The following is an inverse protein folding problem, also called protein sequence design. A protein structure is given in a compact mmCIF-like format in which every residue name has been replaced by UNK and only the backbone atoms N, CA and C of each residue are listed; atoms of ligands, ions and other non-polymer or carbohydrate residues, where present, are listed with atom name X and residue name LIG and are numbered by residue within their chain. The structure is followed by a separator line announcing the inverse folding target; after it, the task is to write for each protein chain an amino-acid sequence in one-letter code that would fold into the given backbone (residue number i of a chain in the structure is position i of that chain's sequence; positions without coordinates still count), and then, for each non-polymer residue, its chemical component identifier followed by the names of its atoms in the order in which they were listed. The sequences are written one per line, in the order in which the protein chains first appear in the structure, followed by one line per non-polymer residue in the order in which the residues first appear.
data_IF_450285936390
#
_entry.id   IF_450285936390
#
_cell.length_a   1.000
_cell.length_b   1.000
_cell.length_c   1.000
_cell.angle_alpha   90.00
_cell.angle_beta   90.00
_cell.angle_gamma   90.00
#
_symmetry.space_group_name_H-M   'P 1'
#
loop_
_entity.id
_entity.type
_entity.pdbx_description
1 polymer ?
#
# COMPACT_ATOMS: atom_id res chain seq x y z
N UNK A 1 -2.30 -10.84 -9.46
CA UNK A 1 -2.09 -10.33 -8.31
C UNK A 1 -1.20 -10.88 -7.76
N UNK A 2 0.28 -10.23 -7.67
CA UNK A 2 1.85 -10.46 -7.80
C UNK A 2 1.46 -10.48 -5.87
N UNK A 3 1.14 -11.17 -5.02
CA UNK A 3 2.12 -11.18 -4.10
C UNK A 3 3.82 -10.87 -3.90
N UNK A 4 4.52 -9.91 -3.41
CA UNK A 4 5.78 -9.96 -3.02
C UNK A 4 5.63 -10.02 -1.61
N UNK A 5 6.38 -10.72 -1.09
CA UNK A 5 6.85 -10.49 0.55
C UNK A 5 8.02 -9.77 0.48
N UNK A 6 7.99 -8.90 1.72
CA UNK A 6 9.57 -8.74 1.99
C UNK A 6 10.20 -9.36 2.94
N UNK A 7 11.64 -10.24 2.47
CA UNK A 7 12.31 -11.01 3.44
C UNK A 7 13.09 -10.17 4.33
N UNK A 8 12.73 -9.65 5.49
CA UNK A 8 13.33 -9.28 6.32
C UNK A 8 14.65 -9.36 6.92
N UNK A 9 14.61 -11.12 7.19
CA UNK A 9 15.75 -11.40 7.39
C UNK A 9 16.78 -11.55 6.69
N UNK A 10 16.65 -11.65 5.35
CA UNK A 10 17.74 -10.99 4.55
C UNK A 10 18.40 -9.83 4.48
N UNK A 11 17.55 -8.91 4.81
CA UNK A 11 17.99 -7.12 5.06
C UNK A 11 18.66 -7.11 6.14
N UNK A 12 18.15 -7.80 7.42
CA UNK A 12 19.00 -7.51 8.63
C UNK A 12 20.11 -8.30 8.76
N UNK A 13 20.45 -9.53 7.91
CA UNK A 13 21.83 -10.25 8.01
C UNK A 13 22.68 -9.64 7.41
N UNK A 14 22.68 -8.45 6.85
CA UNK A 14 24.05 -7.86 6.15
C UNK A 14 24.94 -6.95 7.06
N UNK A 15 24.80 -6.93 8.41
CA UNK A 15 24.95 -6.47 9.37
C UNK A 15 25.70 -7.21 10.51
N UNK A 16 27.26 -7.44 10.52
CA UNK A 16 27.30 -8.30 11.84
C UNK A 16 27.24 -7.22 13.36
N UNK A 17 26.27 -8.26 13.58
CA UNK A 17 25.58 -7.77 14.90
C UNK A 17 26.33 -7.60 16.51
N UNK A 18 27.14 -8.38 16.63
CA UNK A 18 28.08 -8.21 17.79
C UNK A 18 29.18 -7.35 17.47
N UNK A 19 29.45 -6.81 16.35
CA UNK A 19 30.45 -5.26 16.12
C UNK A 19 28.98 -4.23 16.00
N UNK A 20 28.37 -4.62 15.93
CA UNK A 20 27.57 -3.05 15.78
C UNK A 20 26.81 -2.95 17.38
N UNK A 21 26.60 -4.10 18.06
CA UNK A 21 26.62 -3.87 19.26
C UNK A 21 27.61 -3.06 19.97
N UNK A 22 29.29 -3.64 20.33
CA UNK A 22 29.83 -2.80 21.28
C UNK A 22 30.27 -1.45 20.05
N UNK A 23 29.99 -1.17 18.87
CA UNK A 23 30.35 -0.02 18.47
C UNK A 23 28.97 1.01 19.04
N UNK A 24 27.77 0.40 19.37
CA UNK A 24 27.14 1.20 19.75
C UNK A 24 27.04 1.52 21.36
N UNK A 25 28.03 0.24 22.02
CA UNK A 25 28.75 0.50 23.23
C UNK A 25 29.47 1.86 23.04
N UNK A 26 30.30 1.67 22.75
CA UNK A 26 31.93 2.57 22.54
C UNK A 26 31.24 3.81 21.92
N UNK A 27 29.72 4.27 21.33
CA UNK A 27 29.32 5.28 21.50
C UNK A 27 28.66 6.35 22.81
N UNK A 28 28.80 5.02 23.64
CA UNK A 28 27.71 5.80 24.92
C UNK A 28 26.10 5.66 24.70
N UNK A 29 26.17 4.95 23.99
CA UNK A 29 24.28 4.44 24.27
C UNK A 29 23.85 3.95 25.18
N UNK A 30 23.53 4.39 26.01
CA UNK A 30 23.10 2.79 27.14
C UNK A 30 22.43 1.55 27.03
N UNK A 31 22.72 0.81 27.65
CA UNK A 31 23.12 -0.73 27.32
C UNK A 31 21.00 -0.92 27.63
N UNK A 32 20.20 0.14 28.35
CA UNK A 32 18.96 -0.17 27.94
C UNK A 32 18.60 -0.27 26.75
N UNK A 33 19.22 0.96 25.84
CA UNK A 33 18.66 1.38 24.59
C UNK A 33 19.36 0.74 23.16
N UNK A 34 20.61 -0.09 23.88
CA UNK A 34 21.12 -1.14 23.00
C UNK A 34 19.97 -2.52 22.94
N UNK A 35 19.91 -2.91 24.00
CA UNK A 35 18.93 -4.03 24.50
C UNK A 35 17.69 -4.09 23.41
N UNK A 36 16.74 -2.41 23.55
CA UNK A 36 15.38 -2.16 22.95
C UNK A 36 15.97 -2.81 21.59
N UNK A 37 17.08 -2.28 20.96
CA UNK A 37 17.21 -2.69 19.46
C UNK A 37 17.70 -3.98 19.28
N UNK A 38 18.24 -4.50 20.19
CA UNK A 38 18.38 -6.04 19.99
C UNK A 38 17.59 -7.13 20.04
N UNK A 39 16.62 -6.11 21.06
CA UNK A 39 14.98 -6.96 21.11
C UNK A 39 14.17 -7.22 20.09
N UNK A 40 14.54 -5.55 18.75
CA UNK A 40 14.18 -5.87 17.75
C UNK A 40 14.58 -6.43 16.83
N UNK A 41 15.89 -7.47 16.72
CA UNK A 41 16.48 -7.80 15.76
C UNK A 41 16.61 -9.47 16.21
N UNK A 42 16.35 -9.60 17.47
CA UNK A 42 16.17 -11.27 17.82
C UNK A 42 15.02 -12.00 18.46
N UNK A 43 14.05 -11.36 18.09
CA UNK A 43 12.56 -11.45 18.78
C UNK A 43 11.57 -10.99 18.25
N UNK A 44 11.87 -10.16 16.55
CA UNK A 44 10.54 -9.86 15.95
C UNK A 44 10.10 -11.06 14.68
N UNK A 45 8.96 -11.61 14.76
CA UNK A 45 8.06 -12.04 13.88
C UNK A 45 7.12 -11.35 12.84
N UNK A 46 7.81 -11.20 11.78
CA UNK A 46 7.06 -10.65 10.98
C UNK A 46 5.60 -11.18 10.18
N UNK A 47 4.46 -11.19 10.26
CA UNK A 47 3.66 -11.81 9.61
C UNK A 47 2.63 -11.17 8.73
N UNK A 48 2.46 -11.60 7.42
CA UNK A 48 2.03 -10.67 6.29
C UNK A 48 0.01 -11.13 6.57
N UNK A 49 -0.59 -10.47 6.88
CA UNK A 49 -1.88 -10.76 6.88
C UNK A 49 -2.10 -10.24 5.40
N UNK A 50 -2.84 -11.29 4.78
CA UNK A 50 -3.68 -11.24 3.51
C UNK A 50 -5.48 -10.97 3.69
N UNK A 51 -5.71 -9.56 3.29
CA UNK A 51 -6.74 -9.39 3.43
C UNK A 51 -6.90 -7.80 2.82
N UNK A 52 -8.07 -7.33 2.86
CA UNK A 52 -8.21 -5.62 2.69
C UNK A 52 -7.11 -4.91 3.86
N UNK A 53 -6.41 -4.08 3.52
CA UNK A 53 -5.61 -3.54 4.74
C UNK A 53 -5.80 -2.67 5.19
N UNK A 54 -6.65 -2.36 5.92
CA UNK A 54 -7.37 -1.29 7.21
C UNK A 54 -7.08 -1.10 8.30
N UNK A 55 -6.69 0.77 8.24
CA UNK A 55 -5.77 0.95 9.40
C UNK A 55 -6.88 0.60 10.56
N UNK A 56 -7.69 0.95 10.70
CA UNK A 56 -8.65 0.68 11.32
C UNK A 56 -10.00 0.10 10.65
N UNK A 57 -10.74 -0.93 11.62
CA UNK A 57 -12.09 -1.51 11.11
C UNK A 57 -12.40 -1.48 12.72
N UNK A 58 -13.74 -0.78 13.20
CA UNK A 58 -14.75 -0.80 14.20
C UNK A 58 -15.93 -1.72 14.35
N UNK A 59 -15.48 -2.75 14.76
CA UNK A 59 -16.77 -3.64 14.62
C UNK A 59 -18.00 -2.98 16.15
N UNK A 60 -19.26 -2.63 15.04
CA UNK A 60 -20.27 -1.55 15.70
C UNK A 60 -21.18 -1.97 17.24
N UNK A 61 -20.32 -2.78 17.95
CA UNK A 61 -20.69 -3.81 18.48
C UNK A 61 -20.41 -3.02 20.35
N UNK A 62 -18.78 -2.87 19.77
CA UNK A 62 -18.02 -2.12 20.96
C UNK A 62 -17.05 -1.31 21.04
N UNK A 63 -17.60 -0.15 21.50
CA UNK A 63 -16.38 1.23 22.23
C UNK A 63 -15.40 0.53 22.44
N UNK A 64 -14.27 0.61 21.84
CA UNK A 64 -13.30 0.72 22.47
C UNK A 64 -11.98 -0.75 21.49
N UNK A 65 -10.90 -0.75 22.05
CA UNK A 65 -9.79 -2.04 21.69
C UNK A 65 -10.08 -2.95 21.25
N UNK A 66 -10.98 -3.50 22.17
CA UNK A 66 -11.79 -5.16 21.86
C UNK A 66 -12.38 -5.06 20.71
N UNK A 67 -13.50 -3.86 20.31
CA UNK A 67 -13.98 -3.56 19.04
C UNK A 67 -12.94 -3.37 18.02
N UNK A 68 -11.56 -2.95 17.67
CA UNK A 68 -10.95 -2.08 16.85
C UNK A 68 -10.08 -3.22 16.39
N UNK A 69 -9.86 -3.75 15.20
CA UNK A 69 -9.27 -4.25 14.56
C UNK A 69 -8.74 -3.70 13.70
N UNK A 70 -7.33 -4.37 12.80
CA UNK A 70 -6.80 -3.38 11.79
C UNK A 70 -4.61 -3.41 12.19
N UNK A 71 -4.23 -3.00 11.31
CA UNK A 71 -2.71 -3.36 11.72
C UNK A 71 -2.64 -2.52 12.32
N UNK A 72 -2.75 -0.61 12.14
CA UNK A 72 -2.58 0.05 13.97
C UNK A 72 -3.14 -0.25 14.89
N UNK A 73 -4.14 -0.97 15.26
CA UNK A 73 -4.78 -1.39 16.23
C UNK A 73 -3.60 -2.63 16.61
N UNK A 74 -3.07 -3.52 16.32
CA UNK A 74 -2.52 -4.72 16.33
C UNK A 74 -1.10 -3.64 16.44
N UNK A 75 -0.37 -2.92 16.33
CA UNK A 75 1.00 -2.29 16.68
C UNK A 75 0.77 -1.57 17.83
N UNK A 76 -0.75 -0.86 17.88
CA UNK A 76 -0.53 -0.29 19.53
C UNK A 76 -1.15 -0.79 20.08
N UNK A 77 -1.96 -2.42 20.50
CA UNK A 77 -1.61 -3.38 21.58
C UNK A 77 0.41 -3.99 21.79
N UNK A 78 0.77 -4.19 20.24
CA UNK A 78 2.29 -4.60 21.02
C UNK A 78 2.90 -3.55 21.56
N UNK A 79 2.38 -2.20 21.23
CA UNK A 79 3.78 -0.99 22.13
C UNK A 79 2.87 -1.19 23.54
N UNK A 80 1.57 -1.28 23.67
CA UNK A 80 0.63 -1.27 24.93
C UNK A 80 1.23 -2.53 26.22
N UNK A 81 1.47 -3.71 25.52
CA UNK A 81 2.35 -5.00 26.08
C UNK A 81 3.98 -4.72 26.14
N UNK A 82 4.53 -4.33 25.52
CA UNK A 82 6.22 -3.88 25.28
C UNK A 82 6.30 -2.63 26.98
N UNK A 83 5.52 -1.73 26.21
CA UNK A 83 5.68 -0.55 27.15
C UNK A 83 5.06 -0.36 28.73
N UNK A 84 4.41 -1.15 29.04
CA UNK A 84 2.98 -1.10 29.84
C UNK A 84 2.08 -0.09 30.08
N UNK A 85 1.74 0.43 29.23
CA UNK A 85 0.94 1.16 28.98
C UNK A 85 -0.70 1.15 28.97
N UNK A 86 -1.74 1.95 29.19
CA UNK A 86 -3.35 1.94 28.54
C UNK A 86 -3.48 2.16 27.49
N UNK A 87 -4.42 2.33 26.66
CA UNK A 87 -5.07 3.21 25.59
C UNK A 87 -6.17 3.57 25.37
N UNK A 88 -7.03 3.88 24.96
CA UNK A 88 -8.36 3.66 24.13
C UNK A 88 -8.13 4.61 23.40
N UNK A 89 -8.95 3.78 22.14
CA UNK A 89 -8.91 4.49 20.54
C UNK A 89 -10.89 4.33 20.56
N UNK A 90 -10.82 5.90 20.29
CA UNK A 90 -11.92 6.63 20.11
C UNK A 90 -12.63 7.21 18.48
N UNK A 91 -13.26 6.62 17.51
CA UNK A 91 -13.54 6.90 16.59
C UNK A 91 -13.86 8.76 16.77
N UNK A 92 -13.14 9.09 15.82
CA UNK A 92 -13.22 10.64 15.18
C UNK A 92 -13.46 10.87 13.51
N UNK A 93 -14.61 11.59 13.63
CA UNK A 93 -15.34 12.11 12.09
C UNK A 93 -14.47 13.10 11.42
N UNK A 94 -13.37 12.45 10.26
CA UNK A 94 -12.99 13.20 9.63
C UNK A 94 -11.23 13.56 10.08
N UNK A 95 -10.43 13.81 9.45
CA UNK A 95 -8.74 13.89 9.86
C UNK A 95 -8.67 15.48 10.01
N UNK A 96 -9.63 16.66 10.03
CA UNK A 96 -9.39 17.85 10.23
C UNK A 96 -9.49 18.51 9.21
N UNK A 97 -10.03 19.93 9.39
CA UNK A 97 -10.55 21.14 8.30
C UNK A 97 -10.23 22.06 8.93
N UNK A 98 -9.65 23.67 9.06
CA UNK A 98 -10.10 24.88 9.34
C UNK A 98 -11.31 25.25 9.07
N UNK A 99 -12.21 25.15 10.34
CA UNK A 99 -14.12 26.12 10.73
C UNK A 99 -13.82 27.60 10.18
N UNK A 100 -14.84 27.93 9.85
CA UNK A 100 -15.14 29.36 9.92
C UNK A 100 -14.51 30.68 10.48
N UNK A 101 -14.51 29.67 11.62
CA UNK A 101 -13.76 30.07 13.20
C UNK A 101 -12.53 29.79 12.76
N UNK A 102 -11.86 29.92 12.40
CA UNK A 102 -10.71 29.67 12.43
C UNK A 102 -10.06 28.36 13.12
N UNK A 103 -10.75 27.36 13.64
CA UNK A 103 -10.41 26.00 14.74
C UNK A 103 -10.59 25.32 14.16
N UNK A 104 -9.71 24.27 14.61
CA UNK A 104 -9.41 23.03 13.65
C UNK A 104 -10.90 21.88 14.15
N UNK A 105 -11.42 21.51 12.99
CA UNK A 105 -12.16 19.74 13.72
C UNK A 105 -11.60 19.10 13.38
N UNK A 106 -12.35 17.87 13.41
CA UNK A 106 -12.01 15.80 13.75
C UNK A 106 -10.48 15.75 14.47
N UNK A 107 -10.22 14.95 13.40
CA UNK A 107 -8.86 14.60 14.20
C UNK A 107 -7.55 15.96 15.08
N UNK A 108 -7.87 16.97 13.95
CA UNK A 108 -6.53 17.68 14.00
C UNK A 108 -7.14 18.49 15.44
N UNK A 109 -8.45 19.01 15.98
CA UNK A 109 -9.09 19.81 16.21
C UNK A 109 -9.40 19.02 17.85
N UNK A 110 -9.21 17.57 18.04
CA UNK A 110 -9.22 17.20 19.32
C UNK A 110 -7.67 16.88 19.40
N UNK A 111 -7.03 16.73 18.59
CA UNK A 111 -4.91 16.63 18.96
C UNK A 111 -4.99 17.95 19.42
N UNK A 112 -5.29 19.46 18.94
CA UNK A 112 -5.01 20.14 19.39
C UNK A 112 -5.70 21.42 20.65
N UNK A 113 -6.65 20.64 21.01
CA UNK A 113 -7.67 20.89 22.46
C UNK A 113 -7.09 19.49 23.43
N UNK A 114 -6.08 18.95 22.91
CA UNK A 114 -5.50 17.97 24.21
C UNK A 114 -6.54 17.32 24.39
N UNK A 115 -7.66 16.83 23.62
CA UNK A 115 -8.45 15.37 23.94
C UNK A 115 -8.19 14.17 23.83
N UNK A 116 -7.12 13.98 22.54
CA UNK A 116 -6.50 12.99 22.24
C UNK A 116 -5.01 13.44 22.33
N UNK A 117 -4.32 12.39 22.81
CA UNK A 117 -2.63 12.22 23.09
C UNK A 117 -1.94 12.25 21.48
N UNK A 118 -1.95 10.77 20.97
CA UNK A 118 -2.22 10.80 19.71
C UNK A 118 -2.67 10.11 18.48
N UNK A 119 -2.45 11.07 17.02
CA UNK A 119 -3.04 10.58 16.58
C UNK A 119 -3.09 9.47 15.54
N UNK A 120 -3.57 8.10 15.19
CA UNK A 120 -3.05 7.51 14.36
C UNK A 120 -2.48 7.32 12.62
N UNK A 121 -1.81 6.21 12.24
CA UNK A 121 -0.69 6.45 11.39
C UNK A 121 -1.42 6.91 9.82
N UNK A 122 -2.79 7.25 9.73
CA UNK A 122 -3.62 7.57 8.11
C UNK A 122 -3.38 9.18 8.38
N UNK A 123 -2.96 9.62 8.62
CA UNK A 123 -2.39 11.49 8.62
C UNK A 123 -1.46 11.99 8.16
N UNK A 124 -1.93 12.26 7.13
CA UNK A 124 -0.80 12.88 6.02
C UNK A 124 -0.31 14.47 6.84
N UNK A 125 0.97 14.70 7.48
CA UNK A 125 1.54 15.70 7.59
C UNK A 125 1.21 17.08 6.20
N UNK A 126 0.83 18.04 6.49
CA UNK A 126 0.74 18.97 6.13
C UNK A 126 0.84 20.65 6.80
N UNK A 127 1.83 21.40 5.46
CA UNK A 127 2.04 22.91 6.30
C UNK A 127 1.50 23.26 7.16
N UNK A 128 -0.22 23.60 6.91
CA UNK A 128 -1.26 24.06 7.64
C UNK A 128 -1.34 23.51 8.94
N UNK A 129 -1.80 22.12 8.95
CA UNK A 129 -1.52 20.86 10.20
C UNK A 129 -0.11 21.57 11.15
N UNK A 130 0.87 21.35 10.56
CA UNK A 130 2.02 21.37 11.41
C UNK A 130 2.27 22.59 11.92
N UNK A 131 1.66 23.99 11.78
CA UNK A 131 1.07 24.98 12.72
C UNK A 131 0.68 24.95 13.70
N UNK A 132 -0.14 23.58 13.94
CA UNK A 132 -1.28 23.46 14.92
C UNK A 132 -0.87 22.12 15.87
N UNK A 133 0.16 21.16 15.18
CA UNK A 133 0.63 20.16 15.64
C UNK A 133 2.12 19.62 14.99
N UNK A 134 2.72 19.33 16.11
CA UNK A 134 4.01 18.44 16.16
C UNK A 134 3.71 16.96 15.20
N UNK A 135 4.35 16.58 14.25
CA UNK A 135 4.84 15.54 13.50
C UNK A 135 5.64 14.77 14.33
N UNK A 136 5.68 13.28 14.13
CA UNK A 136 7.02 12.28 14.17
C UNK A 136 7.35 12.54 12.74
N UNK A 137 8.25 11.14 12.63
CA UNK A 137 9.23 10.85 11.67
C UNK A 137 8.15 10.77 10.66
N UNK A 138 8.53 10.31 9.56
CA UNK A 138 7.09 9.65 8.48
C UNK A 138 7.61 8.78 8.36
N UNK A 139 7.21 7.12 8.84
CA UNK A 139 7.67 6.28 8.14
C UNK A 139 6.96 5.13 7.30
N UNK A 140 6.06 5.82 6.02
CA UNK A 140 6.05 5.63 5.27
C UNK A 140 5.82 6.96 4.47
N UNK A 141 6.12 6.63 3.23
CA UNK A 141 6.45 7.94 2.36
C UNK A 141 5.48 6.98 1.18
N UNK A 142 4.13 7.61 0.92
CA UNK A 142 3.15 7.26 0.08
C UNK A 142 3.26 8.22 -0.79
N UNK A 143 4.25 8.02 -2.06
CA UNK A 143 4.05 8.49 -3.39
C UNK A 143 2.72 8.92 -4.09
N UNK A 144 2.63 10.00 -5.17
CA UNK A 144 1.31 9.86 -5.42
C UNK A 144 1.47 8.82 -6.92
N UNK A 145 0.50 7.97 -6.62
CA UNK A 145 -0.20 7.04 -7.47
C UNK A 145 -1.15 7.18 -8.42
N UNK A 146 -0.34 7.43 -9.93
CA UNK A 146 -2.00 8.03 -10.99
C UNK A 146 -2.54 6.09 -10.97
N UNK A 147 -3.64 6.10 -10.46
CA UNK A 147 -4.78 4.79 -11.29
C UNK A 147 -5.28 5.38 -12.36
N UNK A 148 -4.78 4.65 -13.62
CA UNK A 148 -5.61 4.47 -14.71
C UNK A 148 -6.43 3.59 -14.91
N UNK A 149 -7.51 3.62 -15.63
CA UNK A 149 -7.77 1.94 -16.04
C UNK A 149 -7.12 1.24 -16.75
N UNK A 150 -6.87 -0.45 -16.56
CA UNK A 150 -6.17 -1.04 -17.61
C UNK A 150 -6.88 -0.71 -19.46
N UNK A 151 -6.10 -0.44 -19.84
CA UNK A 151 -6.47 -0.23 -21.67
C UNK A 151 -7.51 -1.57 -21.75
N UNK A 152 -8.23 -1.92 -22.68
CA UNK A 152 -9.22 -2.71 -22.82
C UNK A 152 -8.82 -3.27 -24.51
N UNK A 153 -7.81 -4.81 -23.99
CA UNK A 153 -7.76 -5.64 -24.83
C UNK A 153 -8.72 -5.55 -26.43
N UNK A 154 -7.78 -4.57 -27.36
CA UNK A 154 -8.30 -4.43 -28.22
C UNK A 154 -7.84 -5.68 -29.11
N UNK A 155 -8.55 -6.62 -29.02
CA UNK A 155 -8.34 -7.72 -29.99
C UNK A 155 -9.23 -7.35 -31.72
N UNK A 156 -8.66 -6.56 -32.32
CA UNK A 156 -8.89 -6.11 -33.96
C UNK A 156 -8.60 -6.91 -34.71
N UNK A 157 -8.48 -8.04 -35.38
CA UNK A 157 -8.76 -9.02 -36.34
C UNK A 157 -7.93 -9.02 -37.32
N UNK A 158 -7.72 -7.28 -37.77
CA UNK A 158 -7.16 -6.67 -38.99
C UNK A 158 -6.22 -5.47 -38.09
N UNK A 159 -5.29 -5.70 -36.75
CA UNK A 159 -4.77 -4.42 -37.04
C UNK A 159 -3.46 -4.41 -37.77
N UNK A 160 -3.07 -5.43 -38.22
CA UNK A 160 -1.64 -5.44 -38.93
C UNK A 160 -2.24 -4.40 -40.68
N UNK A 161 -3.43 -4.79 -40.69
CA UNK A 161 -3.99 -3.85 -42.11
C UNK A 161 -4.07 -2.56 -41.85
N UNK A 162 -4.20 -1.66 -40.40
CA UNK A 162 -3.82 -0.15 -39.90
C UNK A 162 -2.87 0.55 -40.04
N UNK A 163 -1.78 -0.71 -40.87
CA UNK A 163 -0.60 -0.52 -40.94
C UNK A 163 -0.80 0.09 -42.29
N UNK A 164 -1.36 -0.23 -43.15
CA UNK A 164 -1.60 0.45 -44.37
C UNK A 164 -2.44 1.24 -44.76
N UNK A 165 -2.48 2.62 -45.33
CA UNK A 165 -3.38 3.28 -45.98
C UNK A 165 -4.18 2.71 -46.63
N UNK A 166 -5.92 2.99 -46.25
CA UNK A 166 -6.58 2.47 -47.37
C UNK A 166 -6.86 2.34 -48.81
N UNK A 167 -6.12 3.42 -48.91
CA UNK A 167 -5.92 3.89 -50.25
C UNK A 167 -5.03 3.03 -50.90
N UNK A 168 -3.99 2.64 -50.10
CA UNK A 168 -2.70 1.62 -50.70
C UNK A 168 -3.08 -0.24 -50.93
N UNK A 169 -4.27 -0.05 -50.03
CA UNK A 169 -4.70 -1.39 -50.35
C UNK A 169 -5.44 -1.65 -51.28
N UNK A 170 -6.46 -0.95 -51.70
CA UNK A 170 -7.20 -0.60 -52.65
C UNK A 170 -6.83 -0.36 -54.29
N UNK A 171 -5.58 0.27 -54.65
CA UNK A 171 -4.83 0.46 -55.64
C UNK A 171 -4.15 -0.68 -56.24
N UNK A 172 -3.45 -1.93 -55.79
CA UNK A 172 -2.81 -2.74 -55.90
C UNK A 172 -3.55 -4.01 -55.70
N UNK A 173 -4.14 -4.87 -56.90
CA UNK A 173 -5.09 -6.60 -57.40
C UNK A 173 -4.39 -6.84 -56.46
N UNK A 174 -3.07 -7.42 -56.59
CA UNK A 174 -1.98 -8.51 -55.51
C UNK A 174 -2.36 -8.33 -54.16
N UNK A 175 -2.57 -7.55 -53.31
CA UNK A 175 -3.31 -7.40 -51.85
C UNK A 175 -4.64 -7.96 -51.88
N UNK A 176 -5.64 -8.28 -52.65
CA UNK A 176 -7.05 -8.96 -52.47
C UNK A 176 -6.57 -10.43 -52.84
N UNK A 177 -5.46 -10.74 -53.16
CA UNK A 177 -4.95 -12.11 -53.18
C UNK A 177 -4.90 -12.40 -51.58
N UNK A 178 -3.58 -11.24 -51.02
CA UNK A 178 -3.34 -11.81 -49.73
C UNK A 178 -4.40 -12.01 -48.67
N UNK A 179 -5.40 -10.67 -48.88
CA UNK A 179 -6.26 -10.48 -47.84
C UNK A 179 -7.14 -11.67 -47.73
N UNK A 180 -7.21 -12.38 -49.00
CA UNK A 180 -8.14 -13.51 -49.23
C UNK A 180 -7.49 -14.74 -48.68
N UNK A 181 -6.37 -14.80 -49.01
CA UNK A 181 -5.32 -16.37 -48.34
C UNK A 181 -5.40 -16.04 -46.61
N UNK A 182 -5.12 -14.63 -46.20
CA UNK A 182 -5.23 -14.19 -45.14
C UNK A 182 -6.34 -14.64 -43.90
N UNK A 183 -7.26 -13.96 -44.63
CA UNK A 183 -9.01 -14.26 -43.95
C UNK A 183 -9.36 -15.97 -44.26
N UNK A 184 -8.77 -16.75 -45.04
CA UNK A 184 -8.85 -18.62 -44.86
C UNK A 184 -8.32 -19.16 -43.89
N UNK A 185 -6.69 -17.87 -43.67
CA UNK A 185 -6.27 -18.95 -42.86
C UNK A 185 -6.79 -18.40 -41.27
N UNK A 186 -7.39 -17.09 -40.98
CA UNK A 186 -7.79 -16.90 -39.87
C UNK A 186 -9.24 -17.83 -39.67
N UNK A 187 -9.92 -17.99 -40.21
CA UNK A 187 -11.03 -18.82 -40.64
C UNK A 187 -10.30 -20.29 -40.22
N UNK A 188 -9.68 -20.95 -40.96
CA UNK A 188 -9.59 -22.21 -40.40
C UNK A 188 -8.80 -22.16 -39.19
N UNK A 189 -7.93 -21.31 -38.59
CA UNK A 189 -7.69 -21.22 -37.14
C UNK A 189 -8.44 -21.60 -36.34
N UNK A 190 -9.93 -20.46 -36.47
CA UNK A 190 -11.10 -20.01 -35.61
C UNK A 190 -11.71 -21.61 -35.44
N UNK A 191 -11.71 -22.47 -36.34
CA UNK A 191 -12.39 -23.56 -36.48
C UNK A 191 -11.33 -24.52 -35.49
N UNK A 192 -10.24 -24.57 -35.83
CA UNK A 192 -9.72 -25.46 -34.42
C UNK A 192 -9.74 -25.04 -33.56
N UNK A 193 -9.82 -23.63 -33.18
CA UNK A 193 -9.94 -23.28 -31.56
C UNK A 193 -11.00 -23.61 -31.42
N UNK A 194 -12.48 -23.60 -31.98
CA UNK A 194 -13.78 -24.07 -31.23
C UNK A 194 -13.76 -25.44 -31.37
N UNK A 195 -12.92 -26.34 -31.63
CA UNK A 195 -13.25 -27.95 -31.17
C UNK A 195 -12.05 -28.32 -30.40
N UNK A 196 -11.29 -27.28 -29.93
CA UNK A 196 -10.44 -27.34 -28.69
C UNK A 196 -11.54 -26.70 -27.47
N UNK A 197 -12.13 -26.35 -27.29
CA UNK A 197 -12.26 -25.27 -25.99
C UNK A 197 -13.36 -26.71 -25.23
N UNK A 198 -12.81 -27.36 -23.77
CA UNK A 198 -13.62 -28.41 -23.63
C UNK A 198 -15.31 -27.64 -23.10
N UNK A 199 -16.17 -28.39 -22.85
CA UNK A 199 -17.07 -27.98 -22.14
C UNK A 199 -17.02 -27.68 -20.51
#
# INVERSE_FOLDING_TARGET
MLAAYVDLKKVFDSVHRESLWDLLRLRGIPARTIGLITGLYYGTESAVKCGKPMVFTFNDETQGIPGCQGYAADLMRLLQRKLNFSEVILPVQGFGSVTNNGSWNGMVGELSRLKADLSPLDFSPSAERANVLDFGVTYSLDGVIILGQAPSLVSRPFLLLNIFSPLVCFSHPKYFLFLRYYAFQTMRLERVTRLTRPV
#
